data_IF_628744378783
#
_entry.id   IF_628744378783
#
_cell.length_a   1.000
_cell.length_b   1.000
_cell.length_c   1.000
_cell.angle_alpha   90.00
_cell.angle_beta   90.00
_cell.angle_gamma   90.00
#
_symmetry.space_group_name_H-M   'P 1'
#
loop_
_entity.id
_entity.type
_entity.pdbx_description
1 polymer ?
#
# COMPACT_ATOMS: atom_id res chain seq x y z
N UNK A 1 13.72 24.40 -12.33
CA UNK A 1 14.21 23.35 -12.20
C UNK A 1 12.97 22.14 -12.32
N UNK A 2 13.82 20.85 -13.13
CA UNK A 2 12.45 19.69 -13.69
C UNK A 2 11.87 19.24 -12.35
N UNK A 3 10.43 19.03 -12.70
CA UNK A 3 9.75 18.45 -11.08
C UNK A 3 8.85 17.27 -11.88
N UNK A 4 9.12 16.06 -11.24
CA UNK A 4 8.01 14.89 -11.74
C UNK A 4 7.00 14.52 -10.43
N UNK A 5 5.41 14.39 -10.99
CA UNK A 5 4.34 13.86 -10.64
C UNK A 5 5.11 11.87 -10.71
N UNK A 6 4.70 11.18 -9.91
CA UNK A 6 4.06 9.94 -10.07
C UNK A 6 3.00 9.60 -8.99
N UNK A 7 1.96 9.19 -10.28
CA UNK A 7 0.31 9.38 -10.04
C UNK A 7 0.26 7.30 -10.27
N UNK A 8 0.20 6.45 -8.64
CA UNK A 8 0.12 5.33 -8.57
C UNK A 8 -1.84 5.09 -8.45
N UNK A 9 -2.46 4.63 -9.33
CA UNK A 9 -4.16 4.20 -9.43
C UNK A 9 -3.94 3.06 -8.70
N UNK A 10 -4.02 2.51 -7.40
CA UNK A 10 -4.01 1.28 -6.96
C UNK A 10 -4.76 -0.15 -7.34
N UNK A 11 -4.05 -1.11 -7.74
CA UNK A 11 -4.99 -2.12 -8.50
C UNK A 11 -5.90 -1.75 -9.65
N UNK A 12 -4.82 -0.94 -10.42
CA UNK A 12 -6.11 -0.33 -11.16
C UNK A 12 -6.24 -1.44 -13.19
N UNK A 13 -5.02 -2.30 -12.69
CA UNK A 13 -4.84 -2.97 -14.44
C UNK A 13 -6.15 -3.99 -13.95
N UNK A 14 -6.69 -4.67 -14.81
CA UNK A 14 -7.86 -5.86 -14.94
C UNK A 14 -8.16 -6.39 -16.00
N UNK A 15 -8.75 -7.69 -16.08
CA UNK A 15 -8.93 -8.45 -16.98
C UNK A 15 -10.11 -8.22 -17.95
N UNK A 16 -10.17 -8.40 -19.20
CA UNK A 16 -11.86 -8.24 -19.80
C UNK A 16 -12.59 -9.10 -18.89
N UNK A 17 -14.14 -7.92 -18.62
CA UNK A 17 -15.29 -8.71 -17.57
C UNK A 17 -15.97 -8.95 -18.62
N UNK A 18 -17.03 -9.57 -18.19
CA UNK A 18 -18.00 -10.21 -18.89
C UNK A 18 -19.35 -9.03 -18.65
N UNK A 19 -19.55 -8.07 -17.63
CA UNK A 19 -20.30 -7.10 -17.74
C UNK A 19 -20.17 -5.65 -18.59
N UNK A 20 -18.93 -6.04 -18.58
CA UNK A 20 -18.05 -4.84 -19.61
C UNK A 20 -18.14 -4.94 -20.98
N UNK A 21 -18.56 -6.19 -21.50
CA UNK A 21 -18.92 -6.44 -22.69
C UNK A 21 -17.17 -7.44 -23.09
N UNK A 22 -16.75 -8.19 -21.96
CA UNK A 22 -15.63 -8.52 -22.28
C UNK A 22 -14.24 -7.44 -22.68
N UNK A 23 -14.43 -5.88 -22.00
CA UNK A 23 -13.35 -5.07 -21.95
C UNK A 23 -13.00 -5.08 -20.28
N UNK A 24 -11.70 -4.46 -20.38
CA UNK A 24 -11.27 -4.45 -18.91
C UNK A 24 -12.09 -2.59 -18.79
N UNK A 25 -12.48 -2.52 -17.30
CA UNK A 25 -13.04 -0.84 -17.12
C UNK A 25 -12.04 0.43 -17.21
N UNK A 26 -10.68 0.10 -17.54
CA UNK A 26 -10.06 1.10 -18.08
C UNK A 26 -10.59 1.29 -19.59
N UNK A 27 -10.61 0.55 -20.11
CA UNK A 27 -11.34 0.07 -21.54
C UNK A 27 -12.59 0.84 -22.03
N UNK A 28 -13.64 0.04 -20.72
CA UNK A 28 -14.58 0.80 -20.92
C UNK A 28 -15.06 2.04 -20.14
N UNK A 29 -14.11 2.46 -19.75
CA UNK A 29 -14.04 4.10 -18.52
C UNK A 29 -14.18 5.38 -19.76
N UNK A 30 -15.07 6.23 -19.82
CA UNK A 30 -14.95 7.72 -20.38
C UNK A 30 -13.86 8.89 -19.40
N UNK A 31 -12.16 7.80 -19.18
CA UNK A 31 -11.08 8.30 -18.93
C UNK A 31 -10.70 9.50 -19.78
N UNK A 32 -10.97 10.54 -20.33
CA UNK A 32 -10.18 11.67 -20.43
C UNK A 32 -9.28 12.24 -20.27
N UNK A 33 -8.96 12.43 -19.02
CA UNK A 33 -7.46 12.81 -18.73
C UNK A 33 -6.34 12.06 -19.04
N UNK A 34 -6.94 10.86 -18.67
CA UNK A 34 -5.85 9.44 -18.91
C UNK A 34 -5.56 9.15 -20.49
N UNK A 35 -6.76 8.91 -21.04
CA UNK A 35 -6.13 9.30 -22.88
C UNK A 35 -5.19 10.40 -23.08
N UNK A 36 -5.92 11.85 -22.67
CA UNK A 36 -4.58 12.86 -22.27
C UNK A 36 -3.09 13.18 -22.05
N UNK A 37 -2.85 12.28 -20.90
CA UNK A 37 -1.95 11.66 -20.73
C UNK A 37 -1.01 10.97 -21.52
N UNK A 38 -1.91 9.99 -22.14
CA UNK A 38 -1.33 8.66 -22.84
C UNK A 38 -0.98 9.74 -24.36
N UNK A 39 -1.90 10.15 -24.94
CA UNK A 39 -1.57 10.90 -26.09
C UNK A 39 -0.48 12.11 -26.39
N UNK A 40 -0.44 12.48 -25.20
CA UNK A 40 1.03 13.51 -25.45
C UNK A 40 2.21 12.68 -24.44
N UNK A 41 2.44 11.70 -24.19
CA UNK A 41 3.34 11.32 -23.86
C UNK A 41 3.68 9.46 -24.18
N UNK A 42 4.43 9.13 -23.61
CA UNK A 42 5.23 8.28 -24.19
C UNK A 42 4.90 6.74 -23.05
N UNK A 43 4.13 5.57 -24.28
CA UNK A 43 3.21 4.19 -23.23
C UNK A 43 4.36 3.35 -23.11
N UNK A 44 3.45 2.42 -21.97
CA UNK A 44 4.12 1.22 -22.49
C UNK A 44 3.40 -0.33 -21.29
N UNK A 45 3.91 -0.77 -20.93
CA UNK A 45 3.43 -1.76 -19.53
C UNK A 45 4.24 -2.33 -18.91
N UNK A 46 4.08 -2.26 -17.25
CA UNK A 46 4.82 -2.99 -16.61
C UNK A 46 4.94 -4.00 -16.00
N UNK A 47 5.76 -4.88 -15.66
CA UNK A 47 5.88 -6.06 -14.75
C UNK A 47 6.36 -5.49 -13.29
N UNK A 48 5.23 -5.44 -12.28
CA UNK A 48 5.69 -4.77 -11.06
C UNK A 48 7.38 -5.07 -10.61
N UNK A 49 6.68 -6.61 -10.93
CA UNK A 49 8.13 -7.35 -9.85
C UNK A 49 8.77 -8.33 -10.89
N UNK A 50 7.89 -9.44 -11.86
CA UNK A 50 8.39 -9.82 -13.12
C UNK A 50 7.39 -10.74 -13.64
N UNK A 51 7.46 -10.86 -14.98
CA UNK A 51 6.13 -11.41 -16.03
C UNK A 51 5.29 -12.42 -14.92
N UNK A 52 4.42 -12.66 -14.50
CA UNK A 52 3.12 -13.39 -14.05
C UNK A 52 3.41 -13.21 -12.63
N UNK A 53 4.67 -12.80 -11.76
CA UNK A 53 4.37 -12.30 -10.39
C UNK A 53 3.44 -12.06 -9.83
N UNK A 54 2.45 -12.21 -9.01
CA UNK A 54 1.84 -11.19 -8.23
C UNK A 54 2.76 -10.52 -6.97
N UNK A 55 2.46 -9.23 -6.91
CA UNK A 55 3.05 -8.67 -6.16
C UNK A 55 2.28 -8.57 -4.48
N UNK A 56 2.28 -8.10 -3.22
CA UNK A 56 1.93 -7.28 -2.31
C UNK A 56 2.27 -5.78 -2.75
N UNK A 57 1.20 -5.38 -2.17
CA UNK A 57 1.44 -3.55 -2.33
C UNK A 57 2.57 -2.90 -1.83
N UNK A 58 3.21 -3.14 -1.01
CA UNK A 58 4.39 -3.24 -0.13
C UNK A 58 5.82 -3.46 -1.09
N UNK A 59 5.71 -4.70 -1.94
CA UNK A 59 6.78 -5.30 -2.43
C UNK A 59 6.85 -4.48 -3.86
N UNK A 60 5.82 -4.27 -4.73
CA UNK A 60 5.17 -3.49 -5.19
C UNK A 60 5.86 -1.82 -5.23
N UNK A 61 5.47 -1.26 -4.56
CA UNK A 61 6.33 0.11 -4.24
C UNK A 61 7.41 0.34 -4.13
N UNK A 62 8.03 -0.88 -3.66
CA UNK A 62 9.47 -0.87 -3.48
C UNK A 62 10.35 -0.97 -4.37
N UNK A 63 9.66 -1.73 -5.62
CA UNK A 63 10.29 -2.24 -6.76
C UNK A 63 9.90 -0.88 -7.38
N UNK A 64 8.61 -0.42 -7.62
CA UNK A 64 8.38 0.79 -8.42
C UNK A 64 9.26 2.38 -7.97
N UNK A 65 10.17 2.05 -6.91
CA UNK A 65 11.03 3.07 -6.06
C UNK A 65 12.26 2.79 -6.53
N UNK A 66 12.28 1.86 -7.07
CA UNK A 66 13.83 1.58 -7.73
C UNK A 66 14.25 0.59 -6.88
N UNK A 67 13.95 -0.38 -6.05
CA UNK A 67 14.25 -1.20 -4.71
C UNK A 67 14.37 -2.53 -5.06
N UNK A 68 15.16 -3.35 -4.94
CA UNK A 68 14.76 -5.19 -5.47
C UNK A 68 14.14 -5.67 -4.63
N UNK A 69 12.59 -5.72 -4.53
CA UNK A 69 12.50 -6.07 -3.20
C UNK A 69 12.32 -7.69 -2.93
N UNK A 70 12.91 -8.57 -3.94
CA UNK A 70 14.11 -10.12 -3.72
C UNK A 70 14.88 -9.92 -2.67
N UNK A 71 15.49 -8.96 -2.47
CA UNK A 71 16.94 -8.64 -1.72
C UNK A 71 16.47 -7.56 -0.50
N UNK A 72 15.57 -6.61 -0.45
CA UNK A 72 15.29 -5.42 -0.05
C UNK A 72 14.38 -5.43 1.16
N UNK A 73 13.22 -5.96 0.85
CA UNK A 73 12.06 -6.50 1.40
C UNK A 73 12.15 -6.67 2.95
N UNK A 74 11.93 -6.12 3.52
CA UNK A 74 11.87 -6.29 5.51
C UNK A 74 11.00 -6.89 5.97
N UNK A 75 9.78 -7.20 5.19
CA UNK A 75 8.20 -7.49 5.98
C UNK A 75 7.27 -6.52 6.06
N UNK A 76 5.87 -7.25 5.66
CA UNK A 76 4.92 -5.71 5.73
C UNK A 76 4.95 -5.27 7.31
N UNK A 77 4.82 -5.97 8.00
CA UNK A 77 4.70 -5.12 9.18
C UNK A 77 5.73 -3.91 9.72
N UNK A 78 6.62 -3.94 9.18
CA UNK A 78 7.66 -2.95 9.61
C UNK A 78 7.10 -1.54 8.53
N UNK A 79 6.84 -1.66 7.76
CA UNK A 79 5.85 -0.81 6.56
C UNK A 79 4.81 -0.14 7.38
N UNK A 80 3.61 -0.79 7.63
CA UNK A 80 2.87 -0.60 8.36
C UNK A 80 2.92 0.60 9.76
N UNK A 81 3.81 -0.41 10.45
CA UNK A 81 4.17 0.63 11.57
C UNK A 81 4.89 1.62 11.20
N UNK A 82 5.76 2.26 10.72
CA UNK A 82 6.29 3.36 10.20
C UNK A 82 5.07 4.44 9.44
N UNK A 83 4.12 3.57 8.99
CA UNK A 83 2.87 4.35 8.30
C UNK A 83 1.93 5.13 9.70
N UNK A 84 2.22 4.05 10.14
CA UNK A 84 1.29 4.54 11.72
C UNK A 84 1.53 5.56 12.48
N UNK A 85 3.06 5.73 11.97
CA UNK A 85 3.71 6.69 12.88
C UNK A 85 4.60 6.39 14.28
N UNK A 86 5.17 4.45 14.24
CA UNK A 86 5.39 4.21 15.55
C UNK A 86 6.82 4.20 14.66
N UNK A 87 7.94 4.48 15.74
CA UNK A 87 9.22 4.67 14.98
C UNK A 87 9.95 3.16 15.24
N UNK A 88 10.29 2.57 14.77
CA UNK A 88 11.20 1.14 14.53
C UNK A 88 12.58 1.35 14.92
N UNK A 89 13.29 0.79 16.02
CA UNK A 89 14.49 0.72 16.24
C UNK A 89 15.35 -0.53 15.63
N UNK A 90 16.67 -0.47 15.06
CA UNK A 90 17.19 -1.84 14.79
C UNK A 90 16.74 -2.76 16.00
N UNK A 91 16.77 -4.12 15.49
CA UNK A 91 16.02 -5.36 16.45
C UNK A 91 14.67 -5.45 16.72
N UNK A 92 13.71 -4.37 16.65
CA UNK A 92 12.28 -4.37 16.54
C UNK A 92 11.81 -5.48 15.82
N UNK A 93 10.74 -6.00 15.93
CA UNK A 93 9.93 -6.95 14.94
C UNK A 93 8.03 -6.23 15.07
N UNK A 94 8.24 -5.70 13.93
CA UNK A 94 6.64 -5.03 13.17
C UNK A 94 5.67 -6.52 12.77
N UNK A 95 3.93 -6.55 13.37
CA UNK A 95 3.43 -7.29 12.68
C UNK A 95 2.24 -5.92 12.41
N UNK A 96 1.90 -6.57 10.96
CA UNK A 96 0.75 -5.95 10.36
C UNK A 96 -1.03 -6.79 11.52
N UNK A 97 -1.23 -6.09 12.26
CA UNK A 97 -2.79 -6.71 13.06
C UNK A 97 -3.73 -6.55 12.63
N UNK A 98 -5.15 -7.65 12.63
CA UNK A 98 -6.41 -7.07 12.62
C UNK A 98 -7.35 -7.31 13.73
N UNK A 99 -7.86 -6.52 14.88
CA UNK A 99 -8.78 -7.03 15.65
C UNK A 99 -10.11 -8.15 14.63
N UNK A 100 -10.46 -8.91 15.66
CA UNK A 100 -11.27 -10.15 15.31
C UNK A 100 -12.11 -10.57 16.41
N UNK A 101 -12.63 -11.48 15.56
CA UNK A 101 -14.24 -12.01 16.38
C UNK A 101 -13.40 -13.50 16.56
N UNK A 102 -13.28 -13.78 18.04
CA UNK A 102 -13.03 -15.75 17.97
C UNK A 102 -13.53 -16.26 18.78
N UNK A 103 -14.38 -16.83 18.89
CA UNK A 103 -15.34 -17.60 19.72
C UNK A 103 -14.55 -18.46 20.86
N UNK A 104 -15.59 -18.81 21.95
CA UNK A 104 -14.86 -19.87 23.06
C UNK A 104 -14.25 -21.15 23.08
N UNK A 105 -14.36 -21.48 21.47
CA UNK A 105 -13.19 -22.39 21.00
C UNK A 105 -12.32 -21.72 20.29
N UNK A 106 -11.55 -20.96 20.12
CA UNK A 106 -10.63 -20.21 19.54
C UNK A 106 -10.96 -20.68 18.30
N UNK A 107 -12.53 -20.32 17.59
CA UNK A 107 -12.36 -20.08 16.17
C UNK A 107 -12.53 -19.11 15.61
N UNK A 108 -12.10 -18.32 14.33
CA UNK A 108 -12.32 -17.14 14.20
C UNK A 108 -13.12 -16.90 13.40
N UNK A 109 -14.37 -16.03 14.09
CA UNK A 109 -15.54 -16.38 13.30
C UNK A 109 -15.62 -15.10 12.30
N UNK A 110 -14.74 -13.74 12.49
CA UNK A 110 -15.22 -12.25 11.96
C UNK A 110 -13.18 -11.93 11.66
N UNK A 111 -12.33 -12.57 10.70
CA UNK A 111 -10.98 -11.49 10.85
C UNK A 111 -11.36 -9.90 10.74
N UNK A 112 -12.28 -9.15 10.79
CA UNK A 112 -12.59 -8.04 10.80
C UNK A 112 -13.19 -7.51 12.11
N UNK A 113 -13.53 -7.78 12.86
CA UNK A 113 -14.91 -7.55 13.81
C UNK A 113 -15.59 -6.75 13.57
N UNK A 114 -16.58 -7.20 12.24
CA UNK A 114 -17.70 -6.51 11.56
C UNK A 114 -17.04 -5.25 10.74
N UNK A 115 -16.01 -5.00 10.78
CA UNK A 115 -15.51 -3.67 10.39
C UNK A 115 -15.82 -2.53 11.69
N UNK A 116 -15.04 -2.79 12.79
CA UNK A 116 -15.32 -1.83 14.40
C UNK A 116 -14.72 -0.90 13.46
N UNK A 117 -15.23 0.32 14.06
CA UNK A 117 -14.99 1.79 13.92
C UNK A 117 -13.55 1.89 14.45
N UNK A 118 -13.21 3.39 13.64
CA UNK A 118 -11.85 3.30 14.34
C UNK A 118 -11.95 4.38 15.90
N UNK A 119 -13.17 4.77 16.11
CA UNK A 119 -12.85 5.36 17.16
C UNK A 119 -13.11 3.86 18.24
N UNK A 120 -13.54 3.21 18.31
CA UNK A 120 -14.06 2.10 19.23
C UNK A 120 -12.59 0.99 19.00
N UNK A 121 -11.55 0.52 17.66
CA UNK A 121 -10.77 -0.10 17.73
C UNK A 121 -9.63 1.02 18.62
N UNK A 122 -9.50 2.39 18.91
CA UNK A 122 -8.70 3.09 19.61
C UNK A 122 -8.87 2.96 20.93
N UNK A 123 -10.04 2.55 21.07
CA UNK A 123 -10.12 2.55 22.65
C UNK A 123 -9.89 1.01 23.64
N UNK A 124 -9.70 0.36 22.25
CA UNK A 124 -9.40 -1.02 22.30
C UNK A 124 -8.19 -1.39 22.39
N UNK A 125 -7.33 -0.90 21.50
CA UNK A 125 -5.65 -0.59 21.66
C UNK A 125 -4.75 0.12 23.11
N UNK A 126 -6.00 1.09 23.58
CA UNK A 126 -5.51 1.62 24.40
C UNK A 126 -5.63 0.59 25.60
N UNK A 127 -6.47 -0.03 25.59
CA UNK A 127 -6.72 -1.20 27.25
C UNK A 127 -5.45 -2.09 26.84
N UNK A 128 -5.37 -2.21 25.52
CA UNK A 128 -3.84 -3.09 25.25
C UNK A 128 -2.51 -2.83 26.12
N UNK A 129 -2.40 -1.21 26.45
CA UNK A 129 -1.26 -0.67 26.81
C UNK A 129 -0.86 -1.18 28.42
N UNK A 130 -1.59 -1.84 28.92
CA UNK A 130 -1.73 -2.69 30.12
C UNK A 130 -0.43 -4.21 29.85
N UNK A 131 -0.35 -4.70 28.97
CA UNK A 131 0.31 -5.47 28.84
C UNK A 131 1.37 -5.17 28.91
N UNK A 132 2.38 -5.80 30.05
CA UNK A 132 3.59 -6.11 30.33
C UNK A 132 3.97 -7.71 29.28
N UNK A 133 4.93 -8.30 28.72
CA UNK A 133 5.66 -9.18 28.51
C UNK A 133 7.27 -9.36 28.91
N UNK A 134 7.40 -10.57 29.79
CA UNK A 134 8.53 -10.68 30.09
C UNK A 134 9.82 -10.42 29.36
N UNK A 135 10.69 -11.08 28.75
CA UNK A 135 11.18 -10.68 27.25
C UNK A 135 10.81 -9.47 26.39
N UNK A 136 9.96 -8.53 26.25
CA UNK A 136 9.94 -7.69 25.29
C UNK A 136 9.17 -6.58 25.81
N UNK A 137 8.93 -5.33 24.86
CA UNK A 137 7.65 -3.96 25.56
C UNK A 137 7.78 -4.09 23.86
N UNK A 138 5.61 -4.31 23.85
CA UNK A 138 4.88 -4.34 22.75
C UNK A 138 4.29 -3.41 22.93
N UNK A 139 3.88 -2.44 21.75
CA UNK A 139 3.79 -1.18 21.70
C UNK A 139 3.03 -1.58 20.28
N UNK A 140 1.21 -1.28 20.98
CA UNK A 140 -0.26 -1.79 19.69
C UNK A 140 -0.35 -0.40 19.82
N UNK A 141 -0.55 -0.18 18.53
CA UNK A 141 -1.23 0.96 17.39
C UNK A 141 -2.62 0.84 16.92
N UNK A 142 -3.89 1.11 17.06
CA UNK A 142 -4.46 0.94 15.88
C UNK A 142 -4.66 2.13 15.02
N UNK A 143 -5.15 1.58 13.48
CA UNK A 143 -5.18 2.45 12.56
C UNK A 143 -6.53 3.08 12.21
N UNK A 144 -7.00 2.31 10.80
CA UNK A 144 -8.09 2.34 10.33
C UNK A 144 -8.92 1.50 10.67
N UNK A 145 -10.10 1.67 11.27
CA UNK A 145 -11.03 0.76 11.62
C UNK A 145 -10.17 -0.82 12.13
N UNK A 146 -10.43 -1.92 11.86
CA UNK A 146 -10.05 -3.24 12.36
C UNK A 146 -8.46 -3.28 12.07
N UNK A 147 -7.91 -2.40 11.70
CA UNK A 147 -6.56 -2.72 11.53
C UNK A 147 -5.89 -1.98 12.64
N UNK A 148 -4.43 -2.44 12.80
CA UNK A 148 -3.83 -2.08 13.51
C UNK A 148 -2.00 -2.60 13.57
N UNK A 149 -0.99 -2.27 14.50
CA UNK A 149 0.39 -2.65 13.99
C UNK A 149 0.66 -2.83 15.94
N UNK A 150 1.19 -4.12 15.55
CA UNK A 150 2.10 -4.79 16.59
C UNK A 150 3.49 -4.41 16.71
N UNK A 151 4.62 -3.69 17.93
CA UNK A 151 5.93 -3.75 17.55
C UNK A 151 6.24 -4.76 18.54
N UNK A 152 7.18 -5.55 18.79
CA UNK A 152 7.92 -6.04 19.92
C UNK A 152 9.40 -5.47 19.87
N UNK A 153 9.53 -4.50 20.72
CA UNK A 153 10.82 -4.02 21.08
C UNK A 153 11.11 -4.71 22.25
N UNK A 154 12.94 -5.31 22.09
CA UNK A 154 13.63 -6.12 22.72
C UNK A 154 14.81 -6.63 22.18
N UNK A 155 15.84 -7.21 22.87
CA UNK A 155 16.83 -8.08 22.24
C UNK A 155 16.62 -9.67 21.79
N UNK A 156 16.80 -9.78 20.54
CA UNK A 156 17.21 -11.34 20.15
C UNK A 156 15.89 -11.71 19.59
N UNK A 157 15.45 -10.67 18.97
CA UNK A 157 14.31 -10.89 17.70
C UNK A 157 14.22 -11.07 16.67
N UNK A 158 13.29 -11.79 15.97
CA UNK A 158 13.32 -12.12 14.53
C UNK A 158 12.04 -11.89 13.99
N UNK A 159 11.69 -11.58 12.77
CA UNK A 159 10.72 -11.24 12.11
C UNK A 159 11.13 -12.96 11.04
N UNK A 160 11.48 -13.77 11.96
CA UNK A 160 11.26 -15.69 11.04
C UNK A 160 10.28 -16.17 11.88
N UNK A 161 9.14 -15.34 12.06
CA UNK A 161 7.37 -16.61 12.51
C UNK A 161 6.60 -16.22 11.75
N UNK A 162 6.28 -17.50 11.94
CA UNK A 162 4.65 -17.37 11.15
C UNK A 162 3.43 -16.30 11.64
N UNK A 163 2.56 -16.07 10.71
CA UNK A 163 1.49 -15.75 11.03
C UNK A 163 0.20 -16.43 11.50
N UNK A 164 -0.51 -15.50 12.33
CA UNK A 164 -1.74 -15.99 12.93
C UNK A 164 -2.49 -15.81 12.69
N UNK A 165 -2.88 -14.34 11.53
CA UNK A 165 -3.87 -14.74 10.49
C UNK A 165 -3.76 -15.36 9.15
N UNK A 166 -4.37 -16.74 9.30
CA UNK A 166 -4.10 -17.80 7.90
C UNK A 166 -5.11 -17.08 6.24
N UNK A 167 -5.74 -15.96 6.84
CA UNK A 167 -6.64 -15.60 5.75
C UNK A 167 -7.86 -15.98 5.76
N UNK A 168 -8.41 -16.52 6.64
CA UNK A 168 -9.78 -17.62 6.79
C UNK A 168 -10.80 -17.60 7.96
N UNK A 169 -11.93 -17.86 7.77
CA UNK A 169 -12.34 -18.14 8.94
C UNK A 169 -13.21 -19.29 8.84
N UNK A 170 -13.78 -19.90 10.09
CA UNK A 170 -14.18 -21.18 10.22
C UNK A 170 -12.78 -21.78 10.96
N UNK A 171 -11.20 -21.26 10.99
CA UNK A 171 -10.02 -21.83 11.09
C UNK A 171 -10.01 -21.32 12.62
N UNK A 172 -9.06 -22.43 13.71
CA UNK A 172 -9.18 -21.70 15.08
C UNK A 172 -7.76 -21.23 14.88
N UNK A 173 -7.59 -20.26 15.92
CA UNK A 173 -6.03 -19.43 15.09
C UNK A 173 -5.13 -19.99 15.78
N UNK A 174 -4.25 -20.05 15.13
CA UNK A 174 -3.13 -20.35 15.14
C UNK A 174 -1.80 -19.65 15.91
N UNK A 175 -1.00 -20.87 16.59
CA UNK A 175 -0.20 -20.52 17.10
C UNK A 175 1.26 -19.82 16.85
N UNK A 176 1.68 -19.13 17.03
CA UNK A 176 2.72 -18.30 16.33
C UNK A 176 4.17 -19.11 16.14
N UNK A 177 4.96 -20.05 15.34
CA UNK A 177 5.80 -20.82 15.33
C UNK A 177 7.22 -20.54 15.00
N UNK A 178 8.29 -20.32 14.61
CA UNK A 178 9.33 -20.36 14.50
C UNK A 178 9.41 -20.72 12.84
N UNK A 179 10.01 -19.92 12.42
CA UNK A 179 10.25 -20.34 10.34
C UNK A 179 11.43 -20.84 10.18
N UNK A 180 12.73 -20.82 11.48
CA UNK A 180 14.11 -21.33 11.43
C UNK A 180 14.34 -21.49 12.74
N UNK A 181 15.59 -22.13 12.76
CA UNK A 181 16.01 -22.62 13.87
C UNK A 181 16.77 -21.55 14.51
N UNK A 182 16.39 -20.60 14.80
CA UNK A 182 17.50 -19.67 15.33
C UNK A 182 16.82 -19.80 16.71
N UNK A 183 17.29 -19.38 17.95
CA UNK A 183 16.79 -18.58 19.12
C UNK A 183 16.29 -17.71 19.19
N UNK A 184 16.50 -16.73 17.52
CA UNK A 184 15.81 -15.08 18.28
C UNK A 184 14.15 -15.32 17.62
N UNK A 185 14.19 -16.45 16.36
CA UNK A 185 13.00 -17.43 15.97
C UNK A 185 11.84 -17.86 17.32
N UNK A 186 12.56 -18.89 17.92
CA UNK A 186 11.90 -19.47 18.77
C UNK A 186 11.32 -18.37 19.92
N UNK A 187 12.23 -17.60 20.47
CA UNK A 187 12.04 -16.35 20.76
C UNK A 187 10.87 -15.40 20.77
N UNK A 188 10.80 -15.12 19.82
CA UNK A 188 9.64 -13.80 19.32
C UNK A 188 8.56 -14.73 19.23
N UNK A 189 8.46 -16.31 18.79
CA UNK A 189 6.95 -16.73 18.92
C UNK A 189 6.64 -16.93 19.95
N UNK A 190 7.60 -17.56 21.15
CA UNK A 190 6.79 -17.06 22.07
C UNK A 190 6.36 -15.63 22.75
N UNK A 191 7.28 -14.69 22.77
CA UNK A 191 6.92 -13.33 23.03
C UNK A 191 5.62 -13.08 22.38
N UNK A 192 5.26 -13.65 21.00
CA UNK A 192 4.20 -13.07 20.20
C UNK A 192 3.00 -14.32 20.74
N UNK A 193 2.81 -15.37 21.29
CA UNK A 193 2.21 -16.27 21.64
C UNK A 193 1.46 -15.55 22.77
N UNK A 194 2.35 -14.97 23.92
CA UNK A 194 1.92 -14.38 25.39
C UNK A 194 1.15 -13.32 24.89
N UNK A 195 1.80 -12.10 24.03
CA UNK A 195 1.14 -10.73 23.51
C UNK A 195 -0.35 -11.43 23.12
N UNK A 196 -0.29 -12.51 22.52
CA UNK A 196 -1.99 -12.63 22.19
C UNK A 196 -2.88 -13.36 23.12
N UNK A 197 -2.50 -14.29 24.56
CA UNK A 197 -2.83 -14.52 25.49
C UNK A 197 -3.66 -13.94 25.91
N UNK A 198 -2.55 -12.58 26.56
CA UNK A 198 -3.03 -11.49 27.30
C UNK A 198 -3.72 -10.56 26.41
N UNK A 199 -3.96 -10.01 25.36
CA UNK A 199 -3.96 -9.14 24.55
C UNK A 199 -5.93 -9.82 24.41
N UNK A 200 -5.98 -11.03 24.12
CA UNK A 200 -7.61 -11.92 24.04
C UNK A 200 -8.33 -11.54 25.73
N UNK A 201 -7.37 -11.99 26.66
CA UNK A 201 -7.92 -12.04 28.08
C UNK A 201 -8.52 -10.50 28.24
N UNK A 202 -7.66 -9.49 27.73
CA UNK A 202 -8.24 -7.87 28.24
C UNK A 202 -9.32 -7.55 27.39
N UNK A 203 -9.33 -8.07 26.42
CA UNK A 203 -9.83 -7.51 24.88
C UNK A 203 -11.71 -8.48 25.34
N UNK A 204 -11.79 -9.57 25.53
CA UNK A 204 -12.48 -10.07 26.00
C UNK A 204 -13.74 -10.15 27.41
N UNK A 205 -12.78 -9.31 28.23
CA UNK A 205 -13.67 -8.57 29.36
C UNK A 205 -13.78 -7.29 29.45
N UNK A 206 -13.42 -6.73 28.04
CA UNK A 206 -13.48 -4.86 27.84
C UNK A 206 -15.11 -4.40 27.86
N UNK A 207 -15.06 -3.63 28.97
CA UNK A 207 -17.03 -2.93 28.79
C UNK A 207 -17.38 -2.56 27.29
N UNK A 208 -16.58 -1.91 26.51
CA UNK A 208 -17.10 -1.88 25.25
C UNK A 208 -17.41 -3.10 24.30
N UNK A 209 -16.53 -4.27 24.42
CA UNK A 209 -16.93 -5.57 23.78
C UNK A 209 -17.99 -6.13 24.29
N UNK A 210 -18.47 -6.38 25.61
CA UNK A 210 -19.35 -6.30 26.43
C UNK A 210 -20.88 -5.42 25.30
N UNK A 211 -20.52 -4.56 25.56
CA UNK A 211 -21.70 -3.55 24.95
C UNK A 211 -21.77 -3.93 23.60
N UNK A 212 -21.05 -4.28 22.82
CA UNK A 212 -21.06 -4.55 21.11
C UNK A 212 -21.74 -5.81 21.28
N UNK A 213 -21.70 -6.41 22.19
CA UNK A 213 -22.46 -8.28 22.20
C UNK A 213 -23.94 -7.54 22.19
N UNK A 214 -24.04 -7.12 23.39
CA UNK A 214 -25.56 -6.52 23.55
C UNK A 214 -26.24 -6.02 22.34
N UNK A 215 -25.78 -4.80 22.06
CA UNK A 215 -26.12 -4.98 20.44
C UNK A 215 -25.88 -5.53 19.28
N UNK A 216 -25.55 -6.69 19.46
CA UNK A 216 -25.68 -7.72 18.35
C UNK A 216 -24.51 -7.27 17.22
N UNK A 217 -23.56 -6.82 17.87
CA UNK A 217 -22.49 -6.63 16.87
C UNK A 217 -21.05 -7.23 17.86
N UNK A 218 -20.37 -8.11 16.37
CA UNK A 218 -19.27 -8.91 16.56
C UNK A 218 -18.28 -8.04 17.45
N UNK A 219 -17.88 -8.88 18.84
CA UNK A 219 -17.02 -8.31 19.71
C UNK A 219 -15.01 -8.46 18.91
N UNK A 220 -14.46 -6.96 18.99
CA UNK A 220 -13.41 -6.82 19.11
C UNK A 220 -12.44 -8.08 20.14
N UNK A 221 -12.92 -9.13 19.97
CA UNK A 221 -11.95 -10.07 21.05
C UNK A 221 -10.76 -10.59 21.34
N UNK A 222 -9.48 -10.49 19.74
CA UNK A 222 -8.46 -10.83 19.83
C UNK A 222 -7.92 -10.05 18.32
N UNK A 223 -6.59 -9.77 19.06
CA UNK A 223 -5.58 -9.72 17.95
C UNK A 223 -5.35 -10.67 17.14
N UNK A 224 -4.83 -10.39 15.76
CA UNK A 224 -4.57 -11.59 14.83
C UNK A 224 -3.11 -10.59 14.19
N UNK A 225 -2.16 -10.96 14.69
CA UNK A 225 -1.30 -10.28 13.39
C UNK A 225 -0.69 -11.21 12.66
N UNK A 226 0.35 -10.61 12.31
CA UNK A 226 1.00 -11.30 10.24
C UNK A 226 1.77 -10.23 9.45
N UNK A 227 2.71 -11.11 8.47
CA UNK A 227 3.64 -10.24 8.25
C UNK A 227 4.44 -9.26 9.05
N UNK A 228 5.21 -10.10 9.53
CA UNK A 228 6.21 -10.20 10.51
C UNK A 228 7.29 -9.55 9.79
N UNK A 229 7.80 -8.30 10.04
CA UNK A 229 8.83 -7.29 9.64
C UNK A 229 9.94 -6.75 10.37
N UNK A 230 10.99 -6.07 9.94
CA UNK A 230 12.30 -5.60 10.34
C UNK A 230 12.41 -4.11 9.89
N UNK A 231 12.79 -2.94 10.57
CA UNK A 231 13.50 -1.87 9.69
C UNK A 231 13.97 -2.31 8.85
N UNK A 232 13.69 -1.57 7.67
CA UNK A 232 14.19 -1.91 6.12
C UNK A 232 15.03 -1.04 6.28
N UNK A 233 16.26 -1.85 5.57
CA UNK A 233 17.78 -1.61 5.14
C UNK A 233 17.97 -1.01 3.94
N UNK A 234 17.31 -0.23 3.29
CA UNK A 234 17.69 0.84 2.38
C UNK A 234 18.00 2.25 2.29
N UNK A 235 19.08 2.56 1.12
CA UNK A 235 19.36 4.33 1.30
C UNK A 235 18.21 4.70 1.05
N UNK A 236 17.53 6.19 1.30
CA UNK A 236 17.05 6.86 1.24
C UNK A 236 17.08 7.36 0.04
N UNK A 237 16.28 7.96 -1.27
CA UNK A 237 16.35 8.29 -2.16
C UNK A 237 16.74 9.67 -2.80
N UNK A 238 16.69 10.57 -1.08
CA UNK A 238 17.88 11.68 -1.32
C UNK A 238 18.96 11.82 -1.88
N UNK A 239 19.85 10.09 -0.72
CA UNK A 239 20.69 9.95 -1.03
C UNK A 239 21.19 9.04 -2.37
N UNK A 240 20.40 8.40 -2.93
CA UNK A 240 20.29 7.81 -4.29
C UNK A 240 20.87 8.99 -5.08
N UNK A 241 19.39 9.79 -5.36
CA UNK A 241 19.18 10.28 -6.86
C UNK A 241 19.22 12.03 -6.64
N UNK A 242 20.04 12.33 -5.75
CA UNK A 242 19.80 13.84 -4.71
C UNK A 242 18.73 14.39 -5.18
N UNK A 243 17.54 14.07 -5.13
CA UNK A 243 16.41 14.99 -5.18
C UNK A 243 15.78 15.32 -3.43
N UNK A 244 14.56 16.07 -3.20
CA UNK A 244 13.68 16.05 -2.52
C UNK A 244 11.96 15.81 -2.34
N UNK A 245 11.93 14.48 -2.17
CA UNK A 245 10.92 13.61 -2.35
C UNK A 245 9.69 13.63 -1.46
N UNK A 246 8.51 14.24 -1.98
CA UNK A 246 7.06 13.90 -0.90
C UNK A 246 6.25 13.09 -1.67
N UNK A 247 5.40 11.99 -0.23
CA UNK A 247 4.23 11.16 -0.55
C UNK A 247 3.07 11.97 -0.05
N UNK A 248 1.80 11.70 -1.12
CA UNK A 248 0.62 11.76 -0.85
C UNK A 248 -0.31 10.84 -0.86
N UNK A 249 -0.90 9.36 0.22
CA UNK A 249 -1.23 8.61 0.55
C UNK A 249 -2.37 8.59 1.13
N UNK A 250 -3.45 7.64 1.47
CA UNK A 250 -4.45 7.34 2.06
C UNK A 250 -4.33 6.52 3.13
N UNK A 251 -3.57 4.96 2.68
CA UNK A 251 -3.34 4.23 3.90
C UNK A 251 -1.91 3.89 4.56
N UNK A 252 -1.63 3.40 5.55
CA UNK A 252 -0.57 3.22 6.29
C UNK A 252 0.50 2.73 5.40
N UNK A 253 0.37 1.29 5.11
CA UNK A 253 1.64 0.89 4.06
C UNK A 253 2.30 1.79 3.06
N UNK A 254 1.70 2.65 2.22
CA UNK A 254 2.17 3.50 1.59
C UNK A 254 3.31 4.43 1.92
N UNK A 255 2.48 4.97 3.18
CA UNK A 255 3.48 5.82 4.22
C UNK A 255 4.73 5.42 4.43
N UNK A 256 4.11 3.99 4.57
CA UNK A 256 5.27 3.03 5.69
C UNK A 256 6.50 2.99 4.20
N UNK A 257 6.42 2.50 3.29
CA UNK A 257 6.99 2.45 1.79
C UNK A 257 7.72 4.08 2.11
N UNK A 258 7.14 4.39 1.31
CA UNK A 258 7.27 6.15 1.61
C UNK A 258 8.31 7.00 2.19
N UNK A 259 8.25 6.65 3.72
CA UNK A 259 8.97 6.74 5.39
C UNK A 259 10.16 6.07 5.15
N UNK A 260 10.40 4.93 4.80
CA UNK A 260 11.60 4.20 5.02
C UNK A 260 12.35 4.13 3.75
N UNK A 261 11.82 5.10 2.56
CA UNK A 261 12.79 5.39 1.42
C UNK A 261 13.55 6.89 1.57
N UNK A 262 12.76 7.65 2.98
CA UNK A 262 13.19 8.55 2.83
C UNK A 262 12.16 10.20 2.28
N UNK A 263 10.58 9.91 1.83
CA UNK A 263 10.21 10.22 1.20
C UNK A 263 9.36 11.49 2.78
N UNK A 264 9.03 13.43 2.64
CA UNK A 264 8.55 13.56 3.44
C UNK A 264 6.70 12.90 3.26
N UNK A 265 6.07 12.73 4.19
CA UNK A 265 4.74 12.62 4.27
C UNK A 265 3.76 13.64 4.76
N UNK A 266 3.19 13.70 3.41
CA UNK A 266 2.44 15.04 3.07
C UNK A 266 0.90 14.61 3.97
N UNK A 267 0.52 14.96 4.90
CA UNK A 267 -1.21 14.89 5.67
C UNK A 267 -1.80 15.25 4.87
N UNK A 268 -3.15 14.86 3.84
CA UNK A 268 -4.39 15.78 3.65
C UNK A 268 -5.24 15.50 4.39
N UNK A 269 -6.33 16.60 5.04
CA UNK A 269 -7.73 15.83 5.47
C UNK A 269 -8.27 15.16 4.63
N UNK A 270 -9.14 14.28 4.84
CA UNK A 270 -10.06 13.68 4.32
C UNK A 270 -9.18 12.47 3.46
N UNK A 271 -8.05 12.06 3.16
CA UNK A 271 -7.07 11.47 2.40
C UNK A 271 -7.34 9.99 3.42
N UNK A 272 -9.07 9.61 3.02
CA UNK A 272 -9.13 7.88 3.93
C UNK A 272 -8.73 6.60 2.80
N UNK A 273 -8.04 6.62 1.90
CA UNK A 273 -7.72 5.08 1.16
C UNK A 273 -9.00 4.38 1.06
N UNK A 274 -10.08 4.99 1.33
CA UNK A 274 -11.30 4.37 0.46
C UNK A 274 -11.77 5.24 -0.77
N UNK A 275 -12.71 4.61 -1.19
CA UNK A 275 -13.75 5.07 -2.35
C UNK A 275 -14.32 6.64 -1.88
N UNK A 276 -13.91 6.76 -0.54
CA UNK A 276 -14.82 8.04 0.10
C UNK A 276 -13.42 9.28 0.43
N UNK A 277 -12.19 8.56 -0.10
CA UNK A 277 -11.69 9.59 -0.03
C UNK A 277 -11.90 11.34 -0.65
N UNK A 278 -10.47 12.09 0.04
CA UNK A 278 -11.21 13.42 -0.68
C UNK A 278 -9.92 13.78 -1.24
N UNK A 279 -10.44 13.20 -2.88
CA UNK A 279 -9.00 13.03 -4.17
C UNK A 279 -8.96 14.51 -4.51
N UNK A 280 -9.62 15.60 -4.45
CA UNK A 280 -9.10 16.91 -4.61
C UNK A 280 -8.60 17.14 -3.95
N UNK A 281 -8.92 17.29 -2.80
CA UNK A 281 -7.43 17.80 -1.99
C UNK A 281 -6.28 17.61 -1.59
N UNK A 282 -6.10 15.70 -2.05
CA UNK A 282 -5.09 15.13 -2.83
C UNK A 282 -4.26 15.61 -3.77
N UNK A 283 -5.02 16.49 -4.88
CA UNK A 283 -4.58 16.93 -6.46
C UNK A 283 -4.15 18.02 -5.87
N UNK A 284 -4.58 18.97 -5.06
CA UNK A 284 -4.46 20.54 -4.63
C UNK A 284 -3.11 20.56 -3.94
N UNK A 285 -2.71 19.27 -2.56
CA UNK A 285 -1.71 19.33 -2.00
C UNK A 285 -0.13 18.67 -3.29
N UNK A 286 -0.83 18.00 -4.35
CA UNK A 286 0.21 17.41 -4.69
C UNK A 286 0.81 18.64 -6.02
N UNK A 287 -0.19 19.64 -6.48
CA UNK A 287 0.25 20.43 -6.63
C UNK A 287 0.68 21.83 -5.69
N UNK A 288 0.61 21.83 -4.55
CA UNK A 288 1.17 22.49 -3.97
C UNK A 288 2.58 22.31 -3.57
N UNK A 289 2.75 20.91 -3.29
CA UNK A 289 4.19 20.13 -3.32
C UNK A 289 5.38 20.16 -4.20
N UNK A 290 4.44 20.20 -5.26
CA UNK A 290 5.15 20.89 -6.87
C UNK A 290 6.21 21.77 -6.52
N UNK A 291 6.09 23.23 -5.68
CA UNK A 291 6.48 24.32 -5.51
C UNK A 291 7.77 23.54 -4.15
N UNK A 292 8.25 23.06 -3.88
CA UNK A 292 9.01 22.47 -2.44
C UNK A 292 9.93 21.04 -3.39
N UNK A 293 9.24 20.18 -3.86
CA UNK A 293 9.95 19.07 -3.90
C UNK A 293 9.89 18.50 -5.75
N UNK A 294 11.57 17.74 -5.83
CA UNK A 294 11.58 17.68 -7.31
C UNK A 294 10.55 16.28 -7.28
N UNK A 295 10.26 15.43 -6.69
CA UNK A 295 9.55 14.23 -6.62
C UNK A 295 8.46 14.32 -5.96
N UNK A 296 7.04 14.13 -6.34
CA UNK A 296 5.96 13.82 -5.59
C UNK A 296 4.94 12.35 -5.93
N UNK A 297 5.14 11.86 -4.75
CA UNK A 297 4.23 10.50 -5.24
C UNK A 297 3.29 10.75 -5.15
N UNK A 298 1.88 10.70 -5.85
CA UNK A 298 0.77 10.83 -5.52
C UNK A 298 -0.12 9.23 -5.55
N UNK A 299 -0.90 8.40 -4.31
CA UNK A 299 -0.91 7.21 -4.69
C UNK A 299 -2.35 7.25 -4.12
N UNK A 300 -3.57 6.73 -5.15
CA UNK A 300 -4.92 6.76 -5.12
C UNK A 300 -5.38 5.00 -4.44
N UNK A 301 -6.30 4.98 -3.94
CA UNK A 301 -6.47 3.61 -3.25
C UNK A 301 -7.70 3.23 -3.61
N UNK A 302 -8.61 3.89 -4.35
CA UNK A 302 -10.17 3.36 -4.35
C UNK A 302 -10.41 2.55 -5.36
N UNK A 303 -9.50 2.85 -6.83
CA UNK A 303 -9.73 1.24 -7.67
C UNK A 303 -9.46 0.28 -6.84
N UNK A 304 -8.78 -0.54 -6.11
CA UNK A 304 -8.68 -1.62 -5.83
C UNK A 304 -9.21 -1.92 -4.37
N UNK A 305 -10.13 -0.86 -4.06
CA UNK A 305 -10.83 -1.48 -2.54
C UNK A 305 -12.26 -1.79 -3.59
N UNK A 306 -12.69 -1.79 -4.77
CA UNK A 306 -13.68 -1.79 -5.36
C UNK A 306 -13.35 -3.06 -6.23
N UNK A 307 -12.34 -3.60 -6.52
CA UNK A 307 -12.12 -4.49 -7.25
C UNK A 307 -12.32 -5.82 -6.43
N UNK A 308 -11.11 -5.47 -4.94
CA UNK A 308 -11.52 -6.86 -3.96
C UNK A 308 -13.01 -7.08 -3.47
N UNK A 309 -13.78 -5.63 -3.59
CA UNK A 309 -15.30 -6.01 -3.70
C UNK A 309 -16.30 -6.83 -4.84
N UNK A 310 -14.90 -6.76 -5.95
CA UNK A 310 -15.70 -7.74 -6.87
C UNK A 310 -16.66 -7.10 -7.68
N UNK A 311 -16.25 -5.59 -8.31
CA UNK A 311 -17.54 -5.01 -8.74
C UNK A 311 -17.10 -4.24 -9.79
N UNK A 312 -16.72 -4.78 -11.37
CA UNK A 312 -15.93 -4.26 -12.49
C UNK A 312 -16.69 -3.11 -12.53
N UNK A 313 -18.09 -2.86 -13.19
CA UNK A 313 -18.78 -1.42 -12.97
C UNK A 313 -18.31 -0.13 -11.94
N UNK A 314 -18.77 -0.20 -10.78
CA UNK A 314 -17.63 0.88 -10.06
C UNK A 314 -16.56 0.90 -10.34
N UNK A 315 -15.47 -0.20 -10.47
CA UNK A 315 -14.28 0.24 -11.08
C UNK A 315 -14.27 0.86 -11.86
N UNK A 316 -14.60 1.07 -13.10
CA UNK A 316 -15.14 1.58 -14.21
C UNK A 316 -15.66 3.19 -13.60
N UNK A 317 -16.30 3.59 -12.96
CA UNK A 317 -16.97 4.92 -12.49
C UNK A 317 -15.87 5.53 -11.43
N UNK A 318 -15.09 4.65 -11.19
CA UNK A 318 -14.12 4.99 -9.81
C UNK A 318 -12.90 5.47 -10.77
N UNK A 319 -12.37 4.64 -11.63
CA UNK A 319 -11.59 5.10 -12.81
C UNK A 319 -12.32 6.81 -13.65
N UNK A 320 -13.46 6.92 -14.17
CA UNK A 320 -13.69 8.20 -14.74
C UNK A 320 -13.72 9.37 -13.63
N UNK A 321 -14.39 9.03 -12.61
CA UNK A 321 -13.85 9.52 -11.22
C UNK A 321 -12.64 10.14 -11.20
N UNK A 322 -11.15 9.26 -10.83
CA UNK A 322 -10.32 10.08 -10.84
C UNK A 322 -9.77 10.26 -12.10
N UNK A 323 -10.10 10.12 -12.95
CA UNK A 323 -9.35 10.75 -14.11
C UNK A 323 -10.14 12.13 -14.18
N UNK A 324 -11.30 12.68 -14.21
CA UNK A 324 -11.78 14.01 -13.93
C UNK A 324 -11.42 14.88 -13.08
N UNK A 325 -10.87 14.44 -11.37
CA UNK A 325 -10.30 15.01 -10.11
C UNK A 325 -8.42 15.43 -11.15
N UNK A 326 -8.06 14.35 -10.97
CA UNK A 326 -6.76 14.65 -11.30
C UNK A 326 -6.30 15.65 -12.84
N UNK A 327 -7.56 16.22 -13.62
CA UNK A 327 -7.25 17.19 -14.46
C UNK A 327 -6.03 19.00 -14.29
N UNK A 328 -6.72 19.16 -12.90
CA UNK A 328 -6.06 20.35 -13.25
C UNK A 328 -4.58 20.01 -12.42
N UNK A 329 -4.46 18.81 -12.28
CA UNK A 329 -2.44 18.86 -11.84
C UNK A 329 -2.25 18.39 -13.56
N UNK A 330 -2.60 17.51 -14.69
CA UNK A 330 -2.47 17.65 -15.73
C UNK A 330 -2.44 18.86 -16.30
N UNK A 331 -3.32 19.76 -16.11
CA UNK A 331 -3.32 21.01 -16.67
C UNK A 331 -1.48 22.01 -16.23
N UNK A 332 -1.39 22.29 -14.73
CA UNK A 332 0.12 22.26 -14.51
C UNK A 332 0.93 21.79 -14.95
N UNK A 333 0.87 20.55 -14.85
CA UNK A 333 2.30 19.87 -15.96
C UNK A 333 2.68 20.35 -16.74
N UNK A 334 1.44 20.73 -17.91
CA UNK A 334 1.81 21.02 -19.30
C UNK A 334 2.24 22.46 -19.01
N UNK A 335 1.63 23.12 -18.32
CA UNK A 335 1.45 24.47 -18.30
C UNK A 335 3.17 25.03 -17.82
N UNK A 336 3.53 24.28 -16.96
CA UNK A 336 4.91 24.51 -16.13
C UNK A 336 6.13 23.41 -16.87
N UNK A 337 5.68 22.71 -17.84
CA UNK A 337 6.69 21.59 -18.57
C UNK A 337 7.35 21.09 -17.78
N UNK A 338 6.71 20.66 -16.67
CA UNK A 338 6.24 19.32 -16.09
C UNK A 338 6.29 17.84 -16.44
N UNK A 339 7.16 16.51 -15.63
CA UNK A 339 6.40 15.36 -16.02
C UNK A 339 5.50 14.62 -14.83
N UNK A 340 5.31 13.62 -15.18
CA UNK A 340 4.04 13.17 -14.77
C UNK A 340 4.32 11.58 -15.59
N UNK A 341 3.87 10.66 -14.80
CA UNK A 341 3.95 9.41 -14.79
C UNK A 341 2.86 8.63 -14.16
N UNK A 342 1.91 8.11 -15.09
CA UNK A 342 0.25 7.30 -14.39
C UNK A 342 0.36 5.97 -14.49
N UNK A 343 0.27 5.28 -13.39
CA UNK A 343 0.50 3.69 -13.59
C UNK A 343 -0.46 3.11 -12.79
N UNK A 344 -0.16 2.32 -12.21
CA UNK A 344 -0.58 1.03 -10.77
C UNK A 344 0.44 0.62 -10.63
N UNK A 345 -0.12 0.21 -9.56
CA UNK A 345 1.32 -0.95 -8.42
C UNK A 345 0.76 -2.81 -8.61
N UNK A 346 -0.15 -2.51 -9.24
CA UNK A 346 -0.33 -3.90 -9.53
C UNK A 346 -1.68 -4.12 -10.25
N UNK A 347 -1.85 -5.45 -10.95
CA UNK A 347 -3.32 -5.84 -11.44
C UNK A 347 -3.84 -6.35 -9.99
N UNK A 348 -5.43 -6.09 -9.91
CA UNK A 348 -6.86 -6.27 -9.10
C UNK A 348 -7.71 -6.67 -10.23
N UNK A 349 -7.73 -7.87 -10.85
CA UNK A 349 -9.22 -7.92 -11.23
C UNK A 349 -10.59 -8.17 -11.09
N UNK A 350 -11.01 -7.63 -10.98
CA UNK A 350 -12.56 -6.90 -10.45
C UNK A 350 -13.77 -7.57 -10.79
N UNK A 351 -13.49 -8.90 -11.50
CA UNK A 351 -13.73 -10.53 -11.04
C UNK A 351 -13.84 -11.50 -10.30
N UNK A 352 -12.50 -11.20 -9.81
CA UNK A 352 -11.56 -11.88 -8.61
C UNK A 352 -11.38 -11.74 -7.85
N UNK A 353 -10.99 -10.14 -7.37
CA UNK A 353 -10.82 -9.45 -6.09
C UNK A 353 -9.84 -9.65 -5.72
N UNK A 354 -8.65 -9.95 -6.35
CA UNK A 354 -7.31 -10.73 -5.81
C UNK A 354 -6.08 -9.95 -6.68
N UNK A 355 -4.75 -9.78 -5.83
CA UNK A 355 -3.60 -9.28 -7.19
C UNK A 355 -3.34 -10.32 -8.03
N UNK A 356 -2.71 -10.30 -9.18
CA UNK A 356 -2.33 -10.51 -10.26
C UNK A 356 -1.32 -10.65 -10.94
N UNK A 357 -0.42 -11.20 -11.56
CA UNK A 357 0.99 -10.63 -12.50
C UNK A 357 0.55 -10.61 -13.73
N UNK A 358 -0.59 -10.01 -13.86
CA UNK A 358 -0.74 -8.89 -15.32
C UNK A 358 -0.13 -7.76 -15.25
N UNK A 359 0.73 -7.60 -16.27
CA UNK A 359 1.28 -6.29 -16.34
C UNK A 359 0.88 -4.71 -16.44
N UNK A 360 0.95 -4.01 -15.72
CA UNK A 360 0.11 -2.72 -15.42
C UNK A 360 0.43 -1.78 -16.38
N UNK A 361 -0.44 -0.93 -17.05
CA UNK A 361 -0.36 0.17 -18.13
C UNK A 361 0.28 1.53 -17.57
N UNK A 362 1.28 1.74 -18.48
CA UNK A 362 2.34 2.99 -17.77
C UNK A 362 2.14 4.07 -19.16
N UNK A 363 1.68 5.33 -18.73
CA UNK A 363 1.98 6.70 -19.48
C UNK A 363 2.85 7.38 -18.43
N UNK A 364 4.01 7.70 -19.36
CA UNK A 364 4.86 9.00 -18.93
C UNK A 364 4.97 10.53 -19.94
N UNK A 365 4.09 11.42 -19.57
CA UNK A 365 4.26 12.32 -20.24
C UNK A 365 5.20 13.47 -19.62
N UNK A 366 5.64 14.86 -20.18
CA UNK A 366 6.41 15.62 -20.40
C UNK A 366 7.09 16.57 -21.44
N UNK A 367 7.90 17.60 -21.58
CA UNK A 367 8.18 18.62 -22.60
C UNK A 367 9.68 17.40 -23.27
N UNK A 368 10.34 16.65 -22.99
CA UNK A 368 10.86 15.81 -23.81
C UNK A 368 10.67 14.72 -23.72
N UNK A 369 9.30 13.90 -23.35
CA UNK A 369 8.81 12.82 -23.42
C UNK A 369 9.23 12.56 -25.17
N UNK A 370 9.64 11.48 -25.48
CA UNK A 370 9.38 10.81 -26.88
C UNK A 370 8.00 10.57 -26.95
N UNK A 371 6.97 11.15 -27.23
CA UNK A 371 5.44 11.00 -27.86
C UNK A 371 5.52 9.53 -28.79
N UNK A 372 4.51 8.93 -28.25
CA UNK A 372 4.59 7.84 -29.20
C UNK A 372 2.69 8.08 -30.23
N UNK A 373 2.26 7.00 -30.78
CA UNK A 373 1.41 6.86 -31.41
C UNK A 373 -0.66 6.53 -30.29
N UNK A 374 0.22 6.46 -29.26
CA UNK A 374 -1.08 5.63 -28.38
C UNK A 374 -1.98 6.82 -28.00
N UNK A 375 -3.09 7.12 -28.22
CA UNK A 375 -4.13 8.07 -27.43
C UNK A 375 -4.97 7.60 -26.19
N UNK A 376 -4.98 6.29 -25.97
CA UNK A 376 -5.67 5.67 -25.01
C UNK A 376 -4.34 5.16 -24.08
N UNK A 377 -5.26 5.46 -22.85
CA UNK A 377 -4.73 4.57 -21.74
C UNK A 377 -5.44 3.74 -21.45
N UNK A 378 -4.75 2.71 -21.60
CA UNK A 378 -5.58 0.85 -21.41
C UNK A 378 -4.29 -0.29 -21.26
N UNK A 379 -4.96 -0.98 -20.93
CA UNK A 379 -4.01 -2.31 -20.95
C UNK A 379 -3.96 -2.87 -22.10
N UNK A 380 -4.34 -2.52 -23.11
CA UNK A 380 -3.97 -3.07 -24.78
C UNK A 380 -3.52 -2.06 -25.41
N UNK A 381 -4.05 -0.53 -25.18
CA UNK A 381 -3.39 0.60 -26.35
C UNK A 381 -1.82 1.31 -25.35
N UNK A 382 -1.67 0.64 -24.57
CA UNK A 382 -0.59 1.03 -23.54
C UNK A 382 0.52 -0.09 -24.20
N UNK A 383 0.32 -1.54 -24.23
CA UNK A 383 1.01 -2.31 -25.14
C UNK A 383 1.89 -2.04 -26.04
N UNK A 384 1.03 -1.34 -26.58
CA UNK A 384 2.20 -0.98 -28.12
C UNK A 384 2.93 0.48 -27.94
N UNK A 385 3.15 0.98 -26.86
CA UNK A 385 3.53 2.06 -26.57
C UNK A 385 5.49 2.38 -26.79
N UNK A 386 6.01 3.34 -27.26
CA UNK A 386 7.15 3.81 -27.00
C UNK A 386 8.18 2.77 -25.84
N UNK A 387 7.54 2.99 -24.80
CA UNK A 387 8.85 1.97 -23.80
C UNK A 387 8.43 0.49 -23.44
N UNK A 388 7.99 0.22 -24.22
CA UNK A 388 7.46 -1.28 -24.22
C UNK A 388 7.33 -1.78 -23.19
N UNK A 389 8.00 -2.91 -22.45
CA UNK A 389 7.69 -3.49 -21.18
C UNK A 389 8.90 -3.60 -20.37
N UNK A 390 8.51 -2.96 -19.53
CA UNK A 390 10.14 -2.91 -18.49
C UNK A 390 9.43 -3.08 -17.20
N UNK A 391 10.34 -3.22 -16.16
CA UNK A 391 10.37 -3.56 -14.85
C UNK A 391 9.86 -2.15 -14.03
N UNK A 392 9.07 -2.51 -12.50
CA UNK A 392 8.86 -1.75 -11.77
C UNK A 392 10.07 -1.13 -11.35
N UNK A 393 11.24 -1.72 -10.90
CA UNK A 393 12.48 -1.66 -10.50
C UNK A 393 13.37 -0.41 -11.54
N UNK A 394 12.49 -0.10 -12.77
CA UNK A 394 13.64 0.82 -13.68
C UNK A 394 12.75 1.68 -13.85
N UNK A 395 11.32 1.82 -13.46
CA UNK A 395 10.44 3.42 -13.79
C UNK A 395 10.92 5.10 -13.23
N UNK A 396 11.82 4.60 -12.06
CA UNK A 396 12.03 5.44 -11.38
C UNK A 396 13.23 6.28 -12.30
N UNK A 397 14.40 5.16 -12.19
CA UNK A 397 15.46 5.47 -13.25
C UNK A 397 14.83 6.04 -14.54
N UNK A 398 13.90 5.57 -15.39
CA UNK A 398 13.45 6.40 -16.42
C UNK A 398 13.03 7.84 -15.52
N UNK A 399 12.24 7.90 -14.89
CA UNK A 399 12.12 9.54 -14.52
C UNK A 399 12.68 10.45 -13.85
N UNK A 400 14.07 9.58 -12.97
CA UNK A 400 15.50 10.24 -12.87
C UNK A 400 16.22 10.58 -13.85
N UNK A 401 16.06 10.32 -15.61
CA UNK A 401 16.48 10.41 -16.41
C UNK A 401 16.18 11.27 -16.78
N UNK A 402 15.03 11.78 -17.54
CA UNK A 402 14.15 13.12 -17.57
C UNK A 402 14.23 14.26 -16.52
N UNK A 403 14.88 14.12 -15.06
CA UNK A 403 15.48 15.09 -14.76
C UNK A 403 16.62 15.66 -14.37
N UNK A 404 17.65 14.88 -15.15
CA UNK A 404 18.85 14.95 -15.40
C UNK A 404 19.51 14.31 -14.15
N UNK A 405 19.38 13.42 -13.51
CA UNK A 405 19.51 12.96 -11.78
C UNK A 405 20.70 11.63 -12.25
N UNK A 406 20.63 10.68 -13.52
CA UNK A 406 20.83 9.37 -13.93
C UNK A 406 22.41 10.11 -13.89
N UNK A 407 23.60 9.22 -13.52
CA UNK A 407 24.80 9.92 -14.05
C UNK A 407 25.13 9.10 -15.32
N UNK A 408 26.26 9.52 -15.88
CA UNK A 408 26.86 8.69 -17.24
C UNK A 408 27.43 7.45 -16.52
N UNK A 409 27.04 5.97 -17.47
CA UNK A 409 27.62 4.62 -17.00
C UNK A 409 29.24 4.67 -17.91
N UNK A 410 30.07 4.58 -16.57
CA UNK A 410 31.63 4.16 -17.00
C UNK A 410 32.43 5.27 -17.30
N UNK A 411 32.05 6.62 -16.28
CA UNK A 411 32.62 7.36 -16.00
C UNK A 411 32.89 7.63 -14.61
#
# INVERSE_FOLDING_TARGET
>A
MMRTVLIICDGMGDRPTKVLNRLTPLQAAEAHTFNRIASLGECGIMDVISPGQPPGSDTAHLAIFGYDPYTQYSGRGAYEALGAGVDLKPGDVAFRCNFATVNDKDFIIDRRAGRITTEEAKILAEALREITLEDAEPIFVSTTEHRGVLVLRGDKLSRKVSDVDLHEVGVRVSKPRPLDDSVEAEHTARVLEEFIIKSRKILQNHPLNKERVIRGLNPANAVLPRGAGTLPNVKPIHEVWNIKAAAIAGGALYKGVAKALGFDIIHVPGATGTVNTNLKAKVQYTIDALKKYDLVFLHIKATDTVSHDKNPVRKKEVIEWISHEITPLVDLIESQGYYLALTADHTTPSEIGEHRGDPVPLAIMGPNVRRDSVEKFDELSCARGGLCRIRGVDLIKILMNYLDKVPLFGE
#
